data_IF_977820508149
#
_entry.id   IF_977820508149
#
_cell.length_a   1.000
_cell.length_b   1.000
_cell.length_c   1.000
_cell.angle_alpha   90.00
_cell.angle_beta   90.00
_cell.angle_gamma   90.00
#
_symmetry.space_group_name_H-M   'P 1'
#
loop_
_entity.id
_entity.type
_entity.pdbx_description
1 polymer ?
#
# COMPACT_ATOMS: atom_id res chain seq x y z
N UNK A 1 0.20 -6.62 13.11
CA UNK A 1 0.36 -6.67 11.11
C UNK A 1 1.21 -6.22 11.20
N UNK A 2 1.97 -6.20 9.64
CA UNK A 2 3.59 -6.03 9.11
C UNK A 2 2.16 -5.43 7.93
N UNK A 3 3.02 -4.15 7.77
CA UNK A 3 2.18 -3.27 6.54
C UNK A 3 3.39 -2.47 5.47
N UNK A 4 3.44 -2.18 4.69
CA UNK A 4 4.92 -2.01 3.72
C UNK A 4 4.10 -0.24 3.67
N UNK A 5 4.99 0.82 3.09
CA UNK A 5 4.45 2.02 3.13
C UNK A 5 5.14 2.58 1.51
N UNK A 6 5.03 2.12 0.40
CA UNK A 6 5.52 2.36 -0.72
C UNK A 6 5.56 4.14 -1.43
N UNK A 7 6.34 4.98 -1.03
CA UNK A 7 6.26 6.12 -1.61
C UNK A 7 7.57 7.08 -1.52
N UNK A 8 7.94 7.46 -2.83
CA UNK A 8 9.30 8.35 -3.01
C UNK A 8 9.17 9.86 -2.07
N UNK A 9 8.16 10.04 -1.47
CA UNK A 9 8.12 11.24 -0.68
C UNK A 9 8.59 10.83 1.04
N UNK A 10 9.06 11.14 1.43
CA UNK A 10 9.47 10.85 2.85
C UNK A 10 8.37 11.68 4.04
N UNK A 11 8.16 12.12 3.45
CA UNK A 11 7.40 13.17 3.70
C UNK A 11 6.03 12.14 4.17
N UNK A 12 5.24 11.47 3.06
CA UNK A 12 4.28 10.55 3.47
C UNK A 12 4.61 9.00 4.21
N UNK A 13 5.79 8.38 4.03
CA UNK A 13 6.41 7.46 4.53
C UNK A 13 6.44 7.87 6.15
N UNK A 14 6.89 8.99 6.66
CA UNK A 14 6.90 9.64 8.08
C UNK A 14 5.43 9.63 8.59
N UNK A 15 4.21 10.36 7.87
CA UNK A 15 3.18 10.34 8.15
C UNK A 15 2.34 8.75 8.44
N UNK A 16 2.61 8.23 7.63
CA UNK A 16 2.56 6.36 8.12
C UNK A 16 3.00 6.23 9.44
N UNK A 17 4.00 6.41 9.33
CA UNK A 17 4.70 5.97 10.75
C UNK A 17 4.11 6.21 11.85
N UNK A 18 3.56 7.68 12.32
CA UNK A 18 3.33 8.62 13.25
C UNK A 18 1.79 8.45 13.13
N UNK A 19 1.29 8.01 12.36
CA UNK A 19 0.17 7.64 12.64
C UNK A 19 -0.18 5.87 12.95
N UNK A 20 -0.02 5.51 12.91
CA UNK A 20 0.30 4.00 13.47
C UNK A 20 1.59 3.50 14.07
N UNK A 21 2.23 4.33 14.61
CA UNK A 21 2.96 3.89 16.04
C UNK A 21 2.28 3.43 16.86
N UNK A 22 2.76 2.36 17.74
CA UNK A 22 2.52 1.62 18.61
C UNK A 22 2.36 -0.29 18.60
N UNK A 23 2.26 -1.20 18.93
CA UNK A 23 2.53 -2.30 19.20
C UNK A 23 1.41 -3.07 17.86
N UNK A 24 0.64 -2.52 17.45
CA UNK A 24 0.05 -3.38 16.55
C UNK A 24 0.18 -3.42 15.05
N UNK A 25 1.27 -2.32 14.78
CA UNK A 25 1.81 -2.63 13.17
C UNK A 25 3.03 -2.75 13.10
N UNK A 26 3.92 -3.18 12.30
CA UNK A 26 4.66 -3.28 12.04
C UNK A 26 4.97 -2.72 10.83
N UNK A 27 6.13 -1.25 10.66
CA UNK A 27 6.09 -0.50 9.78
C UNK A 27 7.12 -0.75 8.58
N UNK A 28 7.16 -0.63 7.52
CA UNK A 28 8.07 -0.88 6.70
C UNK A 28 7.88 0.04 5.37
N UNK A 29 9.51 0.53 4.85
CA UNK A 29 9.44 1.40 4.23
C UNK A 29 9.71 0.83 2.58
N UNK A 30 9.48 1.63 1.37
CA UNK A 30 10.24 1.57 0.48
C UNK A 30 9.87 2.84 -0.46
N UNK A 31 11.39 3.59 -1.12
CA UNK A 31 10.76 4.69 -1.74
C UNK A 31 10.80 4.46 -3.12
N UNK A 32 11.24 3.01 -3.69
CA UNK A 32 10.72 2.99 -5.43
C UNK A 32 10.34 2.00 -5.42
N UNK A 33 9.67 1.60 -6.60
CA UNK A 33 9.05 0.27 -6.65
C UNK A 33 9.52 -1.28 -7.53
N UNK A 34 10.82 -1.25 -7.40
CA UNK A 34 11.81 -2.05 -7.20
C UNK A 34 12.39 -2.49 -5.82
N UNK A 35 12.66 -1.37 -4.61
CA UNK A 35 12.12 -1.70 -3.24
C UNK A 35 11.31 -2.01 -2.37
N UNK A 36 9.98 -1.68 -3.56
CA UNK A 36 8.98 -2.51 -2.62
C UNK A 36 8.67 -3.55 -3.24
N UNK A 37 8.64 -4.33 -4.44
CA UNK A 37 9.03 -5.81 -4.76
C UNK A 37 9.13 -6.33 -3.61
N UNK A 38 10.96 -6.24 -3.71
CA UNK A 38 12.01 -6.86 -2.89
C UNK A 38 10.96 -7.28 -1.45
N UNK A 39 10.38 -5.88 -0.86
CA UNK A 39 9.92 -5.79 0.59
C UNK A 39 9.19 -6.61 0.82
N UNK A 40 8.47 -6.72 -0.14
CA UNK A 40 7.03 -7.62 -0.28
C UNK A 40 7.09 -8.79 -0.65
N UNK A 41 8.24 -9.43 -1.75
CA UNK A 41 8.43 -10.44 -1.14
C UNK A 41 8.88 -11.47 -0.25
N UNK A 42 9.91 -10.43 0.55
CA UNK A 42 10.93 -10.76 1.67
C UNK A 42 9.96 -10.77 3.05
N UNK A 43 9.42 -9.62 3.12
CA UNK A 43 8.43 -9.51 4.63
C UNK A 43 7.42 -9.90 4.97
N UNK A 44 6.52 -10.09 3.55
CA UNK A 44 4.91 -10.96 3.36
C UNK A 44 3.96 -10.24 4.37
N UNK A 45 4.49 -8.64 4.12
CA UNK A 45 3.50 -8.08 4.55
C UNK A 45 1.84 -7.95 4.34
N UNK A 46 1.02 -7.85 5.11
CA UNK A 46 -0.35 -8.06 5.33
C UNK A 46 -1.05 -6.94 3.93
N UNK A 47 -0.57 -5.91 4.01
CA UNK A 47 -1.29 -4.35 3.41
C UNK A 47 -0.19 -3.86 2.84
N UNK A 48 -0.38 -3.44 1.43
CA UNK A 48 0.61 -2.66 0.85
C UNK A 48 -0.05 -1.00 0.85
N UNK A 49 0.73 0.17 0.99
CA UNK A 49 0.18 1.23 0.34
C UNK A 49 1.14 1.85 -0.51
N UNK A 50 0.87 1.91 -1.79
CA UNK A 50 1.49 1.55 -2.73
C UNK A 50 1.33 3.13 -3.89
N UNK A 51 2.10 3.89 -3.74
CA UNK A 51 2.18 5.25 -4.78
C UNK A 51 2.08 4.89 -5.80
N UNK A 52 1.40 5.22 -7.16
CA UNK A 52 1.34 5.19 -8.44
C UNK A 52 2.50 5.92 -9.21
N UNK A 53 3.06 7.16 -8.85
CA UNK A 53 4.09 7.46 -9.08
C UNK A 53 5.57 7.43 -8.31
N UNK A 54 6.33 6.34 -8.94
CA UNK A 54 7.41 6.02 -8.43
C UNK A 54 8.68 6.10 -9.13
N UNK A 55 9.74 6.41 -8.94
CA UNK A 55 11.11 6.36 -9.54
C UNK A 55 11.15 4.60 -9.93
N UNK A 56 11.76 4.43 -11.16
CA UNK A 56 12.08 2.76 -11.37
C UNK A 56 11.57 1.55 -11.71
N UNK A 57 10.26 1.84 -10.80
CA UNK A 57 9.48 0.89 -11.24
C UNK A 57 8.04 1.29 -10.54
N UNK A 58 7.07 1.78 -11.64
CA UNK A 58 5.86 2.90 -10.82
C UNK A 58 5.15 1.57 -10.42
N UNK A 59 3.85 2.15 -9.58
CA UNK A 59 3.57 1.50 -8.72
C UNK A 59 1.73 0.37 -9.50
N UNK A 60 1.74 0.66 -10.31
CA UNK A 60 0.66 0.14 -11.32
C UNK A 60 1.87 -1.50 -11.32
N UNK A 61 2.82 -0.71 -12.01
CA UNK A 61 3.68 -2.45 -12.57
C UNK A 61 3.88 -3.37 -11.24
N UNK A 62 4.31 -2.35 -9.67
CA UNK A 62 4.20 -3.23 -8.74
C UNK A 62 3.09 -3.91 -8.52
N UNK A 63 2.33 -3.79 -8.07
CA UNK A 63 0.76 -3.93 -7.90
C UNK A 63 0.75 -5.40 -8.90
N UNK A 64 0.55 -4.95 -10.21
CA UNK A 64 0.37 -6.37 -11.19
C UNK A 64 1.07 -7.38 -10.71
N UNK A 65 2.45 -7.06 -10.62
CA UNK A 65 3.60 -8.27 -10.19
C UNK A 65 2.81 -8.90 -8.75
N UNK A 66 2.67 -8.37 -7.95
CA UNK A 66 2.35 -8.78 -6.67
C UNK A 66 0.97 -9.48 -6.86
N UNK A 67 -0.48 -9.25 -7.70
CA UNK A 67 -1.14 -9.71 -7.86
C UNK A 67 -0.84 -11.08 -9.03
N UNK A 68 0.24 -10.87 -9.50
CA UNK A 68 0.32 -11.95 -10.53
C UNK A 68 1.23 -13.29 -10.00
N UNK A 69 1.84 -13.28 -8.78
CA UNK A 69 2.62 -13.93 -8.11
C UNK A 69 1.58 -14.84 -7.06
N UNK A 70 1.41 -16.55 -6.79
CA UNK A 70 0.98 -16.79 -5.75
C UNK A 70 1.08 -16.23 -4.71
N UNK A 71 2.85 -16.20 -4.32
CA UNK A 71 3.46 -15.88 -2.69
C UNK A 71 3.03 -14.58 -2.66
N UNK A 72 2.44 -13.85 -3.24
CA UNK A 72 1.62 -12.46 -2.65
C UNK A 72 0.69 -12.15 -2.91
N UNK A 73 -0.33 -12.47 -4.03
CA UNK A 73 -1.16 -12.12 -4.44
C UNK A 73 -2.51 -12.20 -3.45
N UNK A 74 -2.28 -12.85 -2.14
CA UNK A 74 -3.07 -12.48 -0.96
C UNK A 74 -3.22 -11.19 -0.25
N UNK A 75 -2.01 -10.27 -0.77
CA UNK A 75 -1.76 -9.11 0.09
C UNK A 75 -2.53 -8.08 -0.22
N UNK A 76 -2.88 -7.16 0.62
CA UNK A 76 -4.59 -6.53 0.35
C UNK A 76 -3.19 -5.28 -0.32
N UNK A 77 -3.49 -4.78 -1.74
CA UNK A 77 -3.12 -3.43 -1.91
C UNK A 77 -3.79 -2.09 -2.20
N UNK A 78 -3.68 -0.96 -1.39
CA UNK A 78 -4.26 -0.05 -1.40
C UNK A 78 -3.31 0.89 -2.54
N UNK A 79 -3.73 1.35 -3.39
CA UNK A 79 -2.97 2.67 -4.20
C UNK A 79 -3.17 3.95 -3.89
N UNK A 80 -2.14 4.81 -3.80
CA UNK A 80 -2.30 5.80 -3.23
C UNK A 80 -2.15 7.12 -4.31
N UNK A 81 -2.80 8.10 -4.48
CA UNK A 81 -3.31 8.87 -5.70
C UNK A 81 -3.05 9.74 -5.70
N UNK A 82 -1.87 10.79 -6.02
CA UNK A 82 -2.71 12.56 -5.94
C UNK A 82 -3.55 13.01 -6.18
N UNK A 83 -4.56 12.28 -6.97
CA UNK A 83 -5.74 13.45 -7.54
C UNK A 83 -6.48 11.96 -7.69
N UNK A 84 -7.99 11.74 -7.25
CA UNK A 84 -9.03 10.97 -7.30
C UNK A 84 -9.21 11.22 -8.64
N UNK A 85 -8.56 11.07 -9.89
CA UNK A 85 -9.02 10.81 -11.21
C UNK A 85 -9.53 9.68 -11.51
N UNK A 86 -10.74 9.70 -12.05
CA UNK A 86 -11.13 8.29 -12.24
C UNK A 86 -9.99 7.37 -13.60
N UNK A 87 -9.63 7.79 -14.54
CA UNK A 87 -8.48 7.26 -14.79
C UNK A 87 -7.38 6.45 -14.42
N UNK A 88 -6.93 7.15 -13.01
CA UNK A 88 -5.95 6.65 -12.23
C UNK A 88 -7.04 5.46 -11.20
N UNK A 89 -7.75 5.51 -11.03
CA UNK A 89 -8.85 4.50 -11.01
C UNK A 89 -8.77 3.26 -11.14
N UNK A 90 -9.24 3.83 -12.36
CA UNK A 90 -9.49 2.75 -13.38
C UNK A 90 -8.31 1.61 -13.62
N UNK A 91 -6.96 2.05 -13.69
CA UNK A 91 -6.02 1.55 -14.05
C UNK A 91 -5.53 0.85 -12.98
N UNK A 92 -5.79 1.65 -11.26
CA UNK A 92 -5.14 0.50 -10.51
C UNK A 92 -5.96 -0.70 -10.05
N UNK A 93 -7.39 -0.64 -10.50
CA UNK A 93 -8.43 -2.01 -10.56
C UNK A 93 -8.10 -2.82 -11.87
N UNK A 94 -7.62 -1.86 -12.63
CA UNK A 94 -7.17 -3.35 -14.16
C UNK A 94 -5.88 -4.02 -13.79
N UNK A 95 -5.00 -3.66 -12.87
CA UNK A 95 -4.28 -4.40 -12.44
C UNK A 95 -4.37 -5.13 -11.11
N UNK A 96 -5.21 -5.26 -10.43
CA UNK A 96 -6.48 -5.80 -9.12
C UNK A 96 -5.62 -5.62 -7.92
N UNK A 97 -5.35 -4.03 -8.16
CA UNK A 97 -5.25 -3.25 -6.66
C UNK A 97 -7.13 -3.27 -5.83
N UNK A 98 -6.87 -4.05 -4.69
CA UNK A 98 -7.90 -3.92 -3.55
C UNK A 98 -9.00 -2.49 -3.27
N UNK A 99 -8.39 -1.67 -3.18
CA UNK A 99 -8.83 -0.37 -3.37
C UNK A 99 -7.59 0.69 -3.45
N UNK A 100 -7.94 1.81 -3.03
CA UNK A 100 -7.15 3.30 -3.64
C UNK A 100 -7.68 4.43 -2.68
N UNK A 101 -6.69 5.31 -2.49
CA UNK A 101 -6.80 6.47 -1.18
C UNK A 101 -6.08 7.71 -1.79
N UNK A 102 -7.02 8.27 -1.87
CA UNK A 102 -6.56 9.89 -2.33
C UNK A 102 -5.43 10.62 -1.56
N UNK A 103 -4.29 10.86 -2.05
CA UNK A 103 -3.26 12.25 -1.35
C UNK A 103 -3.77 13.96 -1.62
N UNK A 104 -3.92 14.90 -0.37
CA UNK A 104 -3.39 14.25 0.95
C UNK A 104 -4.57 13.90 1.47
N UNK A 105 -4.45 12.89 2.92
CA UNK A 105 -5.28 11.94 3.75
C UNK A 105 -5.05 12.46 4.75
N UNK A 106 -5.79 12.37 6.09
CA UNK A 106 -5.60 12.88 7.28
C UNK A 106 -5.37 11.91 7.66
N UNK A 107 -4.53 11.98 8.99
CA UNK A 107 -4.11 10.97 9.96
C UNK A 107 -5.39 9.90 10.23
N UNK A 108 -6.35 10.57 10.53
CA UNK A 108 -7.82 9.60 10.85
C UNK A 108 -8.21 9.04 9.71
N UNK A 109 -8.42 9.20 8.54
CA UNK A 109 -8.91 8.74 7.68
C UNK A 109 -8.05 7.26 7.22
N UNK A 110 -5.92 7.66 6.82
CA UNK A 110 -5.52 6.37 7.16
C UNK A 110 -6.17 5.31 8.22
N UNK A 111 -6.13 5.79 9.58
CA UNK A 111 -5.71 5.20 10.36
C UNK A 111 -7.48 4.11 10.18
N UNK A 112 -8.52 4.41 9.90
CA UNK A 112 -9.93 3.95 9.69
C UNK A 112 -9.64 2.77 8.71
N UNK A 113 -8.72 3.31 7.48
CA UNK A 113 -8.57 2.41 6.39
C UNK A 113 -8.21 0.92 6.87
N UNK A 114 -6.58 1.46 7.40
CA UNK A 114 -5.92 0.74 7.94
C UNK A 114 -6.82 -0.60 8.73
N UNK A 115 -7.20 0.06 10.00
CA UNK A 115 -8.06 -0.56 10.68
C UNK A 115 -8.74 -1.31 10.06
N UNK A 116 -9.82 -1.20 8.94
CA UNK A 116 -10.86 -1.65 8.34
C UNK A 116 -9.89 -3.16 7.67
N UNK A 117 -8.91 -2.74 7.01
CA UNK A 117 -8.13 -4.02 6.82
C UNK A 117 -7.43 -4.59 7.62
N UNK A 118 -6.79 -4.45 8.55
CA UNK A 118 -6.91 -5.43 9.44
C UNK A 118 -8.34 -6.12 10.61
N UNK A 119 -9.36 -5.48 10.27
CA UNK A 119 -10.43 -6.21 10.54
C UNK A 119 -11.04 -7.38 10.01
N UNK A 120 -11.37 -7.00 8.72
CA UNK A 120 -11.79 -7.66 7.83
C UNK A 120 -10.77 -9.32 7.49
N UNK A 121 -9.65 -8.64 7.37
CA UNK A 121 -8.22 -10.10 7.85
C UNK A 121 -8.42 -10.85 9.11
N UNK A 122 -8.65 -10.30 10.04
CA UNK A 122 -9.11 -10.98 11.43
C UNK A 122 -10.57 -11.92 11.02
N UNK A 123 -11.25 -11.52 10.57
CA UNK A 123 -12.76 -11.79 10.52
C UNK A 123 -12.52 -13.18 9.25
N UNK A 124 -11.69 -12.96 8.37
CA UNK A 124 -11.95 -13.70 7.46
C UNK A 124 -11.34 -15.32 8.18
N UNK A 125 -10.61 -15.17 8.69
CA UNK A 125 -9.57 -16.20 9.63
C UNK A 125 -10.69 -17.56 10.08
#
# INVERSE_FOLDING_TARGET
>A
MKLLIADDEPAVRALVHVTLEGDDYEILEAADGVEALEVARGEAPKLVLLDIMMPRLDGLEVCRQLKADPDTSDIVVVMLTAQAQEHDRDQGLAVGADDYFTKPFSPLALLNMVEQVRHNQAGAG
#
